data_IF_684728676918
#
_entry.id   IF_684728676918
#
_cell.length_a   1.000
_cell.length_b   1.000
_cell.length_c   1.000
_cell.angle_alpha   90.00
_cell.angle_beta   90.00
_cell.angle_gamma   90.00
#
_symmetry.space_group_name_H-M   'P 1'
#
loop_
_entity.id
_entity.type
_entity.pdbx_description
1 polymer ?
#
# COMPACT_ATOMS: atom_id res chain seq x y z
N UNK A 1 -10.33 -6.83 2.91
CA UNK A 1 -9.85 -5.47 3.41
C UNK A 1 -7.86 -5.38 3.39
N UNK A 2 -7.72 -4.53 3.06
CA UNK A 2 -6.40 -3.98 3.60
C UNK A 2 -6.10 -3.44 4.91
N UNK A 3 -7.53 -3.56 5.57
CA UNK A 3 -7.29 -3.10 6.94
C UNK A 3 -6.38 -4.33 7.57
N UNK A 4 -6.55 -5.52 7.36
CA UNK A 4 -6.32 -6.75 7.76
C UNK A 4 -5.48 -7.55 7.16
N UNK A 5 -4.21 -6.73 6.23
CA UNK A 5 -3.17 -6.95 5.99
C UNK A 5 -2.10 -7.01 6.60
N UNK A 6 -1.81 -6.03 7.03
CA UNK A 6 -0.65 -6.26 8.72
C UNK A 6 -0.90 -6.85 9.74
N UNK A 7 -0.63 -8.00 10.02
CA UNK A 7 -0.93 -8.61 11.12
C UNK A 7 -0.82 -7.81 12.73
N UNK A 8 -1.70 -8.21 13.34
CA UNK A 8 -1.67 -7.28 15.25
C UNK A 8 -0.51 -7.37 15.54
N UNK A 9 0.23 -7.95 15.65
CA UNK A 9 1.77 -8.31 16.33
C UNK A 9 2.58 -7.16 15.31
N UNK A 10 1.99 -6.68 14.27
CA UNK A 10 3.56 -5.85 13.51
C UNK A 10 2.74 -4.23 13.30
N UNK A 11 1.33 -4.32 14.39
CA UNK A 11 0.43 -3.31 13.94
C UNK A 11 0.82 -2.32 15.30
N UNK A 12 1.29 -0.82 15.14
CA UNK A 12 1.81 0.08 16.65
C UNK A 12 0.32 0.92 16.42
N UNK A 13 -0.58 1.70 15.48
CA UNK A 13 -1.28 2.45 15.76
C UNK A 13 -2.32 2.17 17.06
N UNK A 14 -2.52 0.77 17.49
CA UNK A 14 -2.92 0.95 19.03
C UNK A 14 -2.52 0.93 20.11
N UNK A 15 -1.16 1.00 19.72
CA UNK A 15 -0.21 1.21 20.85
C UNK A 15 0.50 2.86 21.14
N UNK A 16 -0.71 3.63 19.96
CA UNK A 16 -0.02 5.20 20.10
C UNK A 16 -1.57 5.45 20.35
N UNK A 17 -1.51 7.05 20.99
CA UNK A 17 -2.66 8.07 20.85
C UNK A 17 -2.51 8.85 19.66
N UNK A 18 -2.73 8.35 18.74
CA UNK A 18 -2.94 8.48 17.22
C UNK A 18 -4.14 8.81 16.39
N UNK A 19 -4.63 9.49 15.71
CA UNK A 19 -5.70 10.22 14.92
C UNK A 19 -6.82 8.70 14.66
N UNK A 20 -8.49 8.96 14.87
CA UNK A 20 -9.03 7.99 14.38
C UNK A 20 -8.91 7.77 12.80
N UNK A 21 -9.09 6.16 12.75
CA UNK A 21 -9.26 5.73 11.29
C UNK A 21 -10.54 6.90 10.54
N UNK A 22 -10.92 7.25 11.41
CA UNK A 22 -11.43 8.69 10.30
C UNK A 22 -10.50 9.70 10.01
N UNK A 23 -9.58 10.47 10.33
CA UNK A 23 -8.79 11.02 9.68
C UNK A 23 -8.49 10.58 8.61
N UNK A 24 -7.86 9.16 7.76
CA UNK A 24 -7.43 8.90 6.36
C UNK A 24 -9.41 8.64 5.79
N UNK A 25 -9.68 8.76 6.66
CA UNK A 25 -10.95 8.35 5.46
C UNK A 25 -11.63 9.96 4.97
N UNK A 26 -11.28 11.19 6.13
CA UNK A 26 -11.42 12.33 5.52
C UNK A 26 -10.62 12.58 4.28
N UNK A 27 -8.85 12.52 4.79
CA UNK A 27 -8.30 12.75 3.74
C UNK A 27 -7.81 12.17 2.42
N UNK A 28 -8.76 10.61 2.27
CA UNK A 28 -9.76 9.98 1.33
C UNK A 28 -10.27 10.40 0.63
N UNK A 29 -11.36 10.93 1.43
CA UNK A 29 -12.44 11.91 0.61
C UNK A 29 -11.64 13.07 -0.18
N UNK A 30 -11.11 14.01 0.19
CA UNK A 30 -10.44 15.06 -0.31
C UNK A 30 -9.95 14.68 -1.63
N UNK A 31 -8.52 13.71 -1.07
CA UNK A 31 -7.92 12.84 -2.69
C UNK A 31 -8.96 12.77 -3.46
N UNK A 32 -9.42 11.68 -3.48
CA UNK A 32 -10.93 11.27 -4.29
C UNK A 32 -11.18 11.80 -5.61
N UNK A 33 -12.05 13.11 -4.79
CA UNK A 33 -12.36 14.40 -5.03
C UNK A 33 -11.83 14.95 -5.97
N UNK A 34 -10.10 15.52 -5.59
CA UNK A 34 -9.71 16.09 -6.30
C UNK A 34 -9.37 15.11 -7.56
N UNK A 35 -9.08 13.79 -7.74
CA UNK A 35 -8.78 13.02 -8.54
C UNK A 35 -9.97 13.08 -9.47
N UNK A 36 -11.10 12.75 -9.11
CA UNK A 36 -12.29 12.94 -10.24
C UNK A 36 -12.35 14.20 -11.09
N UNK A 37 -12.20 15.51 -10.57
CA UNK A 37 -12.27 16.67 -11.02
C UNK A 37 -11.13 16.76 -11.98
N UNK A 38 -10.14 16.31 -11.78
CA UNK A 38 -8.91 16.52 -12.31
C UNK A 38 -9.26 15.94 -13.57
N UNK A 39 -9.80 14.45 -13.40
CA UNK A 39 -9.96 13.66 -14.24
C UNK A 39 -11.20 13.97 -15.41
N UNK A 40 -12.19 14.98 -14.60
CA UNK A 40 -13.81 14.82 -15.11
C UNK A 40 -13.33 15.40 -17.03
N UNK A 41 -12.47 15.82 -17.59
CA UNK A 41 -12.28 16.27 -18.94
C UNK A 41 -11.62 14.93 -19.98
N UNK A 42 -11.34 14.43 -18.82
CA UNK A 42 -10.76 12.58 -19.86
C UNK A 42 -11.95 11.62 -20.27
N UNK A 43 -13.26 11.61 -19.96
CA UNK A 43 -14.18 10.89 -20.33
C UNK A 43 -13.96 9.86 -19.90
N UNK A 44 -13.69 9.26 -18.87
CA UNK A 44 -13.11 7.66 -18.50
C UNK A 44 -14.06 6.86 -18.41
N UNK A 45 -14.76 5.76 -18.77
CA UNK A 45 -15.62 4.81 -18.41
C UNK A 45 -15.80 5.10 -17.02
N UNK A 46 -17.32 4.68 -16.96
CA UNK A 46 -17.63 4.19 -15.19
C UNK A 46 -17.45 3.12 -14.58
N UNK A 47 -17.73 1.86 -15.91
CA UNK A 47 -17.81 0.72 -15.81
C UNK A 47 -16.78 0.21 -16.19
N UNK A 48 -16.03 -1.08 -15.89
CA UNK A 48 -14.75 -1.80 -16.36
C UNK A 48 -15.73 -2.17 -18.00
N UNK A 49 -15.25 -2.54 -19.13
CA UNK A 49 -15.83 -2.60 -20.10
C UNK A 49 -15.24 -4.46 -20.33
N UNK A 50 -16.11 -5.11 -20.99
CA UNK A 50 -15.66 -6.14 -20.86
C UNK A 50 -14.14 -6.54 -22.01
N UNK A 51 -13.38 -6.91 -21.04
CA UNK A 51 -11.89 -7.19 -22.46
C UNK A 51 -12.53 -7.65 -23.62
N UNK A 52 -12.33 -7.75 -24.74
CA UNK A 52 -12.14 -8.47 -25.98
C UNK A 52 -11.21 -9.60 -25.29
N UNK A 53 -11.55 -10.99 -25.95
CA UNK A 53 -11.22 -12.47 -25.54
C UNK A 53 -9.86 -12.43 -25.81
N UNK A 54 -9.18 -12.46 -24.83
CA UNK A 54 -7.50 -12.33 -23.91
C UNK A 54 -7.30 -13.74 -25.10
N UNK A 55 -6.24 -13.62 -26.13
CA UNK A 55 -5.48 -14.39 -26.84
C UNK A 55 -4.66 -15.22 -25.51
N UNK A 56 -4.82 -16.41 -25.22
CA UNK A 56 -4.17 -17.03 -24.11
C UNK A 56 -2.67 -16.90 -23.85
N UNK A 57 -2.20 -16.79 -25.37
CA UNK A 57 -0.58 -16.65 -25.55
C UNK A 57 -0.13 -15.56 -25.09
N UNK A 58 -0.64 -14.58 -24.89
CA UNK A 58 -0.26 -13.11 -24.73
C UNK A 58 -0.10 -13.22 -23.04
N UNK A 59 1.32 -13.13 -22.76
CA UNK A 59 1.41 -12.59 -21.15
C UNK A 59 0.99 -11.22 -21.26
N UNK A 60 0.02 -11.15 -19.62
CA UNK A 60 -0.50 -9.74 -19.40
C UNK A 60 0.66 -8.57 -19.26
N UNK A 61 0.81 -7.46 -19.71
CA UNK A 61 1.68 -6.47 -19.57
C UNK A 61 0.73 -5.48 -18.45
N UNK A 62 1.49 -5.46 -17.53
CA UNK A 62 0.67 -4.32 -16.67
C UNK A 62 1.34 -2.89 -17.16
N UNK A 63 2.56 -2.92 -17.72
CA UNK A 63 3.04 -1.66 -18.65
C UNK A 63 4.71 -1.24 -17.16
N UNK A 64 5.42 -0.52 -18.21
CA UNK A 64 6.50 -0.54 -17.23
C UNK A 64 6.24 0.57 -15.94
N UNK A 65 5.38 1.92 -16.02
CA UNK A 65 5.45 3.07 -14.63
C UNK A 65 4.92 1.63 -13.59
N UNK A 66 3.73 0.77 -13.96
CA UNK A 66 3.11 0.15 -12.55
C UNK A 66 4.03 -1.17 -12.11
N UNK A 67 4.84 -1.92 -13.45
CA UNK A 67 6.30 -2.97 -12.70
C UNK A 67 7.09 -2.01 -11.94
N UNK A 68 7.95 -1.33 -12.18
CA UNK A 68 8.39 -0.18 -11.47
C UNK A 68 8.30 0.00 -9.85
N UNK A 69 6.75 0.40 -9.64
CA UNK A 69 6.30 1.02 -8.68
C UNK A 69 5.71 -0.69 -7.78
N UNK A 70 5.32 -1.70 -8.22
CA UNK A 70 5.14 -2.87 -7.82
C UNK A 70 6.26 -3.48 -7.26
N UNK A 71 7.55 -3.16 -8.36
CA UNK A 71 9.20 -3.83 -8.07
C UNK A 71 9.72 -3.26 -6.83
N UNK A 72 8.99 -1.82 -6.55
CA UNK A 72 9.21 -1.05 -5.37
C UNK A 72 8.70 -1.89 -3.85
N UNK A 73 7.49 -1.27 -4.41
CA UNK A 73 6.49 -1.78 -3.28
C UNK A 73 6.61 -3.33 -2.81
N UNK A 74 7.18 -4.67 -3.60
CA UNK A 74 7.98 -5.39 -3.10
C UNK A 74 8.89 -5.78 -2.48
N UNK A 75 9.89 -4.40 -2.85
CA UNK A 75 10.82 -4.01 -1.46
C UNK A 75 11.15 -3.01 -0.39
N UNK A 76 9.15 -2.87 0.07
CA UNK A 76 9.03 -2.15 0.89
C UNK A 76 9.79 -2.07 2.38
N UNK A 77 10.59 -3.35 2.55
CA UNK A 77 11.01 -3.71 4.19
C UNK A 77 12.97 -3.56 3.49
N UNK A 78 13.19 -3.34 2.18
CA UNK A 78 14.80 -3.57 1.55
C UNK A 78 14.65 -2.20 0.91
N UNK A 79 14.25 -1.02 1.41
CA UNK A 79 14.44 0.03 0.90
C UNK A 79 14.33 1.56 1.52
N UNK A 80 15.37 2.43 1.36
CA UNK A 80 15.00 3.65 1.93
C UNK A 80 13.92 4.29 2.52
N UNK A 81 13.84 4.82 4.03
CA UNK A 81 12.59 5.28 4.11
C UNK A 81 11.69 6.40 3.04
N UNK A 82 12.70 6.98 2.53
CA UNK A 82 12.10 8.35 1.51
C UNK A 82 11.72 7.68 0.73
N UNK A 83 12.35 6.54 -0.03
CA UNK A 83 11.72 6.00 -1.42
C UNK A 83 10.45 5.87 -1.10
N UNK A 84 9.90 4.76 0.12
CA UNK A 84 9.17 4.20 0.28
C UNK A 84 7.79 5.33 0.32
N UNK A 85 8.11 6.19 0.99
CA UNK A 85 7.00 7.27 1.45
C UNK A 85 6.25 7.99 -0.18
N UNK A 86 7.46 7.59 -1.38
CA UNK A 86 7.21 8.69 -2.94
C UNK A 86 6.15 7.16 -3.67
N UNK A 87 6.85 5.79 -3.50
CA UNK A 87 6.04 4.99 -3.73
C UNK A 87 4.74 4.97 -3.30
N UNK A 88 4.53 4.79 -1.94
CA UNK A 88 3.29 4.75 -1.55
C UNK A 88 2.59 6.43 -1.81
N UNK A 89 3.27 6.83 -1.84
CA UNK A 89 2.28 8.83 -2.38
C UNK A 89 1.65 8.03 -3.57
N UNK A 90 2.86 8.14 -4.45
CA UNK A 90 1.87 7.82 -6.28
C UNK A 90 1.30 6.90 -6.00
N UNK A 91 1.15 5.47 -5.86
CA UNK A 91 0.19 4.20 -5.70
C UNK A 91 -1.09 5.01 -4.97
N UNK A 92 -0.97 5.47 -3.98
CA UNK A 92 -2.50 6.28 -3.71
C UNK A 92 -3.05 7.18 -4.50
N UNK A 93 -2.54 7.88 -5.11
CA UNK A 93 -2.98 9.05 -5.98
C UNK A 93 -3.26 8.58 -7.13
N UNK A 94 -2.49 6.88 -7.66
CA UNK A 94 -3.20 6.15 -8.65
C UNK A 94 -4.38 5.32 -8.08
N UNK A 95 -4.81 5.04 -7.13
CA UNK A 95 -5.78 4.44 -6.42
C UNK A 95 -6.67 5.33 -6.40
N UNK A 96 -6.49 6.70 -6.60
CA UNK A 96 -7.81 7.51 -6.04
C UNK A 96 -8.44 8.11 -7.51
N UNK A 97 -7.40 7.97 -8.66
CA UNK A 97 -8.32 7.60 -9.36
C UNK A 97 -9.58 7.15 -10.10
N UNK A 98 -10.86 8.01 -10.69
CA UNK A 98 -11.66 7.30 -10.97
C UNK A 98 -12.06 5.98 -11.99
N UNK A 99 -10.81 5.54 -12.65
CA UNK A 99 -10.54 4.64 -13.44
C UNK A 99 -10.85 3.33 -13.69
N UNK A 100 -12.31 2.41 -13.62
CA UNK A 100 -12.96 1.06 -13.32
C UNK A 100 -11.49 0.06 -13.08
N UNK A 101 -10.69 -0.20 -14.61
CA UNK A 101 -9.31 -1.19 -14.57
C UNK A 101 -8.71 -0.82 -13.25
N UNK A 102 -7.98 0.59 -13.04
CA UNK A 102 -7.34 1.37 -11.95
C UNK A 102 -7.77 0.34 -10.53
N UNK A 103 -8.60 0.81 -10.44
CA UNK A 103 -9.55 0.97 -9.14
C UNK A 103 -9.16 -1.36 -9.01
N UNK A 104 -10.04 -1.73 -9.90
CA UNK A 104 -9.72 -3.45 -10.23
C UNK A 104 -8.64 -3.76 -9.91
N UNK A 105 -7.80 -3.15 -10.41
CA UNK A 105 -6.39 -3.92 -10.69
C UNK A 105 -5.02 -3.23 -8.98
N UNK A 106 -5.63 -1.92 -8.58
CA UNK A 106 -5.17 -1.27 -7.08
C UNK A 106 -5.94 -1.97 -6.26
N UNK A 107 -7.17 -2.05 -6.33
CA UNK A 107 -8.39 -1.86 -4.75
C UNK A 107 -8.61 -3.23 -4.69
N UNK A 108 -9.10 -3.65 -5.92
CA UNK A 108 -9.50 -5.25 -5.56
C UNK A 108 -8.88 -6.43 -4.78
N UNK A 109 -9.66 -6.67 -3.93
CA UNK A 109 -8.78 -8.38 -3.14
C UNK A 109 -9.06 -9.71 -3.51
N UNK A 110 -10.27 -9.37 -4.77
CA UNK A 110 -10.91 -10.26 -5.00
C UNK A 110 -10.53 -10.86 -6.45
N UNK A 111 -10.09 -9.88 -7.54
CA UNK A 111 -9.69 -9.84 -8.46
C UNK A 111 -8.65 -10.92 -8.77
N UNK A 112 -9.30 -11.66 -10.05
CA UNK A 112 -9.05 -13.14 -10.29
C UNK A 112 -7.39 -12.93 -11.80
N UNK A 113 -6.98 -13.38 -10.89
CA UNK A 113 -5.50 -13.49 -12.18
C UNK A 113 -5.18 -14.46 -12.19
N UNK A 114 -4.82 -14.13 -14.09
CA UNK A 114 -3.79 -15.43 -14.62
C UNK A 114 -2.37 -16.00 -14.01
N UNK A 115 -1.82 -16.95 -13.91
CA UNK A 115 -0.78 -17.19 -13.22
C UNK A 115 0.39 -16.55 -13.68
N UNK A 116 0.89 -16.21 -13.06
CA UNK A 116 2.27 -15.25 -12.95
C UNK A 116 2.04 -13.38 -12.98
N UNK A 117 0.79 -13.58 -13.01
CA UNK A 117 0.32 -12.43 -12.95
C UNK A 117 0.27 -11.61 -11.30
N UNK A 118 0.50 -10.51 -11.32
CA UNK A 118 0.16 -9.61 -9.67
C UNK A 118 -0.75 -8.13 -9.80
N UNK A 119 -0.94 -8.33 -8.93
CA UNK A 119 -2.37 -7.09 -8.65
C UNK A 119 -1.40 -6.05 -7.05
N UNK A 120 -1.59 -5.11 -7.12
CA UNK A 120 -1.53 -4.79 -5.61
C UNK A 120 -1.30 -5.55 -4.50
N UNK A 121 -2.89 -5.72 -4.45
CA UNK A 121 -3.12 -6.65 -3.57
C UNK A 121 -2.22 -7.94 -2.84
N UNK A 122 -1.91 -8.44 -4.15
CA UNK A 122 -1.33 -9.71 -4.26
C UNK A 122 0.62 -9.36 -4.36
N UNK A 123 0.83 -8.39 -4.42
CA UNK A 123 2.25 -7.95 -3.75
C UNK A 123 2.30 -7.50 -2.32
N UNK A 124 1.55 -6.75 -1.95
CA UNK A 124 1.05 -6.74 -0.41
C UNK A 124 0.66 -7.54 0.49
N UNK A 125 0.31 -8.74 -0.01
CA UNK A 125 0.13 -10.08 0.63
C UNK A 125 1.68 -10.96 0.53
N UNK A 126 2.36 -10.57 -0.49
CA UNK A 126 3.63 -11.66 -0.65
C UNK A 126 4.59 -10.27 0.34
N UNK A 127 4.67 -9.38 0.31
CA UNK A 127 4.95 -8.68 1.42
C UNK A 127 5.43 -9.15 2.97
N UNK A 128 3.67 -8.74 3.15
CA UNK A 128 3.26 -9.64 4.36
C UNK A 128 4.24 -10.76 4.84
N UNK A 129 4.30 -12.00 3.83
CA UNK A 129 4.59 -12.84 3.89
C UNK A 129 5.95 -12.90 4.94
N UNK A 130 6.54 -12.58 3.66
CA UNK A 130 8.18 -12.10 4.10
C UNK A 130 8.57 -11.33 5.67
N UNK A 131 7.58 -10.25 5.68
CA UNK A 131 7.66 -9.81 6.69
C UNK A 131 7.16 -10.68 7.43
N UNK A 132 6.42 -11.40 8.06
CA UNK A 132 6.44 -12.97 9.33
C UNK A 132 7.60 -13.88 9.48
N UNK A 133 8.23 -13.31 8.34
CA UNK A 133 9.08 -14.86 8.43
C UNK A 133 10.46 -14.27 9.10
N UNK A 134 10.61 -13.00 8.45
CA UNK A 134 12.03 -12.06 8.79
C UNK A 134 11.52 -11.65 10.70
N UNK A 135 10.11 -11.52 11.11
CA UNK A 135 10.01 -10.88 12.28
C UNK A 135 10.11 -11.86 13.40
N UNK A 136 10.12 -13.22 13.19
CA UNK A 136 10.52 -14.92 13.81
C UNK A 136 11.79 -14.63 13.87
N UNK A 137 12.60 -13.72 13.53
CA UNK A 137 13.95 -13.89 13.64
C UNK A 137 14.79 -12.88 14.17
N UNK A 138 13.95 -11.82 14.29
CA UNK A 138 14.09 -10.60 15.20
C UNK A 138 14.04 -10.51 16.60
N UNK A 139 14.83 -10.51 17.76
CA UNK A 139 14.43 -10.34 19.31
C UNK A 139 13.72 -9.12 19.33
N UNK A 140 12.83 -9.33 20.08
CA UNK A 140 12.39 -7.84 20.94
C UNK A 140 11.44 -7.27 19.64
N UNK A 141 11.09 -7.42 18.59
CA UNK A 141 11.08 -6.57 17.41
C UNK A 141 9.76 -5.46 17.49
N UNK A 142 8.61 -6.35 18.60
CA UNK A 142 7.83 -5.08 18.84
C UNK A 142 8.00 -3.75 19.83
N UNK A 143 8.87 -4.34 20.28
CA UNK A 143 9.39 -2.82 20.96
C UNK A 143 10.20 -1.90 20.37
N UNK A 144 11.26 -2.99 19.29
CA UNK A 144 11.82 -2.09 18.59
C UNK A 144 11.34 -1.59 17.53
N UNK A 145 10.11 -1.53 16.87
CA UNK A 145 8.83 -1.42 15.98
C UNK A 145 8.76 -0.20 16.69
N UNK A 146 8.32 -0.40 17.66
CA UNK A 146 7.44 0.91 18.32
C UNK A 146 8.39 1.95 18.59
N UNK A 147 9.64 1.95 19.40
CA UNK A 147 10.47 2.82 19.39
C UNK A 147 11.11 3.70 17.96
N UNK A 148 11.19 2.57 16.59
CA UNK A 148 10.93 3.51 14.96
C UNK A 148 10.27 4.46 15.21
N UNK A 149 8.45 3.77 15.30
CA UNK A 149 7.43 4.12 15.10
C UNK A 149 7.81 5.57 15.92
N UNK A 150 8.09 6.19 17.11
CA UNK A 150 8.34 7.27 17.74
C UNK A 150 9.54 8.41 17.50
N UNK A 151 10.60 7.45 17.00
CA UNK A 151 11.52 8.44 16.20
C UNK A 151 10.91 8.81 15.06
N UNK A 152 9.85 8.52 13.78
CA UNK A 152 9.68 8.70 12.69
C UNK A 152 8.36 10.05 13.10
N UNK A 153 7.85 9.91 14.23
CA UNK A 153 7.17 10.97 14.32
C UNK A 153 8.03 11.78 15.00
N UNK A 154 8.99 12.16 15.25
CA UNK A 154 9.88 13.04 15.93
C UNK A 154 9.37 13.05 17.47
N UNK A 155 8.98 11.93 18.79
CA UNK A 155 9.03 12.08 19.43
C UNK A 155 10.08 11.38 20.48
N UNK A 156 11.06 10.71 20.16
CA UNK A 156 12.43 10.27 20.76
C UNK A 156 13.49 10.89 19.84
N UNK A 157 14.62 11.09 20.13
CA UNK A 157 15.97 11.16 19.16
C UNK A 157 16.06 10.08 18.09
N UNK A 158 16.95 9.86 16.82
CA UNK A 158 17.29 9.25 16.12
C UNK A 158 18.48 8.41 17.03
N UNK A 159 18.28 7.25 17.24
CA UNK A 159 19.29 6.24 17.68
C UNK A 159 19.74 5.31 16.61
N UNK A 160 21.18 5.00 16.29
CA UNK A 160 21.50 4.07 15.15
C UNK A 160 21.08 2.08 16.22
N UNK A 161 20.21 1.37 15.66
CA UNK A 161 19.52 0.31 15.55
C UNK A 161 19.61 -1.23 14.43
N UNK A 162 19.83 -1.92 14.66
CA UNK A 162 19.95 -3.25 14.06
C UNK A 162 18.23 -3.05 13.63
N UNK A 163 18.38 -3.47 12.06
CA UNK A 163 17.13 -3.57 11.08
C UNK A 163 15.75 -2.09 11.55
N UNK A 164 16.53 -1.22 11.44
CA UNK A 164 16.20 0.02 11.24
C UNK A 164 14.90 0.49 10.01
N UNK A 165 15.62 -0.18 8.93
CA UNK A 165 15.10 0.06 7.32
C UNK A 165 13.87 -1.23 7.31
N UNK A 166 14.20 -2.29 7.83
CA UNK A 166 12.75 -3.76 8.03
C UNK A 166 11.75 -2.49 8.67
N UNK A 167 12.04 -1.96 9.86
CA UNK A 167 11.05 -1.55 10.45
C UNK A 167 10.77 0.01 10.33
N UNK A 168 11.38 0.90 9.49
CA UNK A 168 10.68 2.00 8.76
C UNK A 168 9.67 1.58 7.69
N UNK A 169 10.25 0.29 6.94
CA UNK A 169 9.09 -0.11 6.09
C UNK A 169 7.86 -0.76 6.81
N UNK A 170 7.91 -1.35 7.46
CA UNK A 170 6.77 -2.08 8.46
C UNK A 170 5.68 -0.70 8.79
N UNK A 171 6.53 0.50 9.50
CA UNK A 171 5.86 1.57 9.79
C UNK A 171 4.83 2.10 8.12
N UNK A 172 5.83 1.96 7.30
CA UNK A 172 5.02 2.84 5.97
C UNK A 172 4.22 1.65 5.74
N UNK A 173 4.37 0.55 5.65
CA UNK A 173 3.53 0.01 4.97
C UNK A 173 2.02 -0.37 5.98
N UNK A 174 2.38 -0.43 7.35
CA UNK A 174 1.25 -0.03 8.29
C UNK A 174 0.23 0.78 7.70
N UNK A 175 0.74 2.08 7.65
CA UNK A 175 0.36 3.44 7.27
C UNK A 175 0.23 3.84 5.52
N UNK A 176 0.36 3.13 5.11
CA UNK A 176 -0.15 3.00 3.48
C UNK A 176 -1.23 1.89 3.43
N UNK A 177 -1.82 0.63 3.96
CA UNK A 177 -2.46 0.04 4.15
C UNK A 177 -4.03 0.27 4.75
N UNK A 178 -3.70 1.44 5.45
CA UNK A 178 -5.13 2.39 6.16
C UNK A 178 -5.39 3.40 5.12
N UNK A 179 -4.53 3.89 4.66
CA UNK A 179 -4.87 4.68 3.61
C UNK A 179 -5.45 3.99 2.47
N UNK A 180 -4.85 2.61 1.72
CA UNK A 180 -5.72 2.39 0.46
C UNK A 180 -7.42 1.73 1.46
N UNK A 181 -6.82 1.24 2.57
CA UNK A 181 -8.46 0.79 2.87
C UNK A 181 -9.97 2.05 2.65
N UNK A 182 -9.44 3.38 3.18
CA UNK A 182 -9.90 4.17 3.41
C UNK A 182 -10.58 4.80 1.72
N UNK A 183 -9.22 4.56 0.90
CA UNK A 183 -9.83 5.13 -0.63
C UNK A 183 -10.56 4.08 -1.43
N UNK A 184 -10.61 3.16 -0.74
CA UNK A 184 -11.61 1.97 -1.41
C UNK A 184 -12.86 2.27 -0.57
N UNK A 185 -12.97 2.59 0.33
CA UNK A 185 -14.31 2.91 1.70
C UNK A 185 -14.98 4.20 0.59
N UNK A 186 -13.96 5.39 0.07
CA UNK A 186 -14.93 6.20 -0.11
C UNK A 186 -14.99 6.41 -1.95
N UNK A 187 -14.95 5.46 -2.30
CA UNK A 187 -14.85 5.37 -3.67
C UNK A 187 -16.35 4.69 -4.47
#
# INVERSE_FOLDING_TARGET
SFLCLVPEEAKTSSCMEEGSYDTYVHDALGMVQACRDSAAPWGWPRAPRPLDSCHPEVVFYEGHFLKVLFDRMARILDQPYSLNLQVTSVLSRLAAFPHPHLHEYLLDPYLSLAPGCRSLFSVLVRVIGDLMQRLQHVPQFRAKLLLVRRQLLGLVPGEQMDHTMLFKGVVVLEEFCKELAAIALVK
#
